data_IF_301348164694
#
_entry.id   IF_301348164694
#
_cell.length_a   1.000
_cell.length_b   1.000
_cell.length_c   1.000
_cell.angle_alpha   90.00
_cell.angle_beta   90.00
_cell.angle_gamma   90.00
#
_symmetry.space_group_name_H-M   'P 1'
#
loop_
_entity.id
_entity.type
_entity.pdbx_description
1 polymer ?
#
# COMPACT_ATOMS: atom_id res chain seq x y z
N UNK A 1 19.64 -40.60 -11.10
CA UNK A 1 19.41 -39.62 -11.70
C UNK A 1 18.54 -38.95 -10.38
N UNK A 2 20.06 -37.71 -9.77
CA UNK A 2 19.24 -36.67 -8.87
C UNK A 2 18.07 -35.95 -9.15
N UNK A 3 16.75 -35.95 -9.16
CA UNK A 3 16.21 -34.87 -9.01
C UNK A 3 16.61 -33.50 -8.57
N UNK A 4 17.16 -32.45 -9.04
CA UNK A 4 17.88 -31.11 -8.82
C UNK A 4 16.46 -30.62 -8.18
N UNK A 5 16.60 -30.25 -6.76
CA UNK A 5 15.73 -29.74 -5.85
C UNK A 5 15.74 -28.14 -6.83
N UNK A 6 14.41 -27.60 -7.20
CA UNK A 6 14.37 -26.47 -7.42
C UNK A 6 14.20 -25.62 -6.45
N UNK A 7 14.65 -24.90 -6.58
CA UNK A 7 14.36 -23.94 -5.83
C UNK A 7 13.55 -23.29 -5.89
N UNK A 8 11.90 -23.20 -4.43
CA UNK A 8 11.16 -22.38 -5.10
C UNK A 8 11.05 -21.41 -5.26
N UNK A 9 10.77 -20.59 -6.12
CA UNK A 9 10.75 -19.41 -7.03
C UNK A 9 9.64 -18.60 -6.21
N UNK A 10 10.56 -17.14 -5.47
CA UNK A 10 9.78 -16.34 -4.52
C UNK A 10 8.83 -15.92 -6.15
N UNK A 11 7.99 -15.32 -5.44
CA UNK A 11 6.62 -15.14 -6.19
C UNK A 11 5.96 -13.90 -5.72
N UNK A 12 6.18 -12.44 -6.43
CA UNK A 12 5.49 -11.17 -6.14
C UNK A 12 4.43 -10.70 -6.89
N UNK A 13 3.85 -10.25 -5.39
CA UNK A 13 1.94 -9.72 -5.65
C UNK A 13 2.25 -8.28 -5.14
N UNK A 14 1.21 -7.52 -6.14
CA UNK A 14 1.37 -6.58 -6.34
C UNK A 14 -0.03 -5.68 -5.65
N UNK A 15 -0.71 -4.61 -5.08
CA UNK A 15 -1.57 -3.74 -5.23
C UNK A 15 -1.47 -2.61 -5.32
N UNK A 16 -2.18 -2.33 -6.14
CA UNK A 16 -1.75 -0.42 -5.99
C UNK A 16 -3.54 0.53 -6.35
N UNK A 17 -3.63 1.26 -5.91
CA UNK A 17 -4.22 2.20 -5.84
C UNK A 17 -3.85 3.76 -6.07
N UNK A 18 -5.00 4.61 -6.51
CA UNK A 18 -5.03 6.02 -6.86
C UNK A 18 -5.80 6.58 -5.23
N UNK A 19 -4.94 7.31 -4.83
CA UNK A 19 -5.58 8.26 -3.64
C UNK A 19 -6.90 8.49 -3.37
N UNK A 20 -6.80 9.85 -4.23
CA UNK A 20 -8.07 10.39 -5.09
C UNK A 20 -9.46 9.87 -5.42
N UNK A 21 -9.13 8.53 -6.06
CA UNK A 21 -10.23 7.63 -6.63
C UNK A 21 -10.28 6.82 -5.73
N UNK A 22 -9.44 6.45 -4.53
CA UNK A 22 -10.24 5.69 -3.50
C UNK A 22 -11.37 6.39 -2.65
N UNK A 23 -11.16 7.42 -2.27
CA UNK A 23 -11.72 8.47 -2.05
C UNK A 23 -13.37 8.99 -2.56
N UNK A 24 -13.07 9.05 -3.78
CA UNK A 24 -14.32 8.91 -4.95
C UNK A 24 -15.31 7.58 -4.53
N UNK A 25 -14.63 6.70 -4.76
CA UNK A 25 -15.33 5.45 -4.60
C UNK A 25 -15.97 4.88 -2.83
N UNK A 26 -15.51 5.44 -2.26
CA UNK A 26 -15.81 5.53 -0.48
C UNK A 26 -16.98 6.13 -0.59
N UNK A 27 -16.85 7.95 -0.91
CA UNK A 27 -17.82 8.51 -0.66
C UNK A 27 -19.30 8.04 -1.14
N UNK A 28 -19.06 7.44 -2.85
CA UNK A 28 -19.95 6.62 -3.70
C UNK A 28 -20.76 5.73 -2.70
N UNK A 29 -20.08 4.96 -2.31
CA UNK A 29 -20.43 3.88 -1.97
C UNK A 29 -21.49 4.23 -0.73
N UNK A 30 -20.29 4.59 0.94
CA UNK A 30 -21.72 5.77 1.92
C UNK A 30 -23.16 6.30 1.40
N UNK A 31 -22.92 6.84 0.08
CA UNK A 31 -23.97 7.84 -0.28
C UNK A 31 -25.00 6.82 -1.16
N UNK A 32 -24.74 5.52 -1.43
CA UNK A 32 -25.49 4.52 -2.20
C UNK A 32 -25.99 4.00 -0.88
N UNK A 33 -25.22 3.15 -0.06
CA UNK A 33 -25.49 2.18 0.82
C UNK A 33 -26.28 2.67 2.54
N UNK A 34 -25.82 4.50 2.67
CA UNK A 34 -25.78 4.72 3.90
C UNK A 34 -25.02 4.23 5.04
N UNK A 35 -24.01 2.94 4.58
CA UNK A 35 -23.22 2.48 5.39
C UNK A 35 -22.07 3.29 5.57
N UNK A 36 -21.49 3.95 6.51
CA UNK A 36 -20.64 4.71 7.31
C UNK A 36 -19.72 4.05 8.35
N UNK A 37 -19.77 2.82 8.48
CA UNK A 37 -18.56 1.56 9.33
C UNK A 37 -17.25 2.06 8.39
N UNK A 38 -16.97 2.04 7.69
CA UNK A 38 -15.73 2.17 6.96
C UNK A 38 -14.88 0.95 6.93
N UNK A 39 -15.92 0.03 6.68
CA UNK A 39 -16.29 -1.42 6.73
C UNK A 39 -16.44 -1.83 5.09
N UNK A 40 -15.55 -1.50 4.15
CA UNK A 40 -16.19 -1.85 2.60
C UNK A 40 -15.94 -3.50 2.02
N UNK A 41 -17.12 -3.91 1.54
CA UNK A 41 -17.36 -5.01 1.14
C UNK A 41 -16.26 -5.82 -0.40
N UNK A 42 -15.91 -6.74 -0.43
CA UNK A 42 -14.96 -6.70 -1.56
C UNK A 42 -15.35 -6.38 -2.85
N UNK A 43 -16.50 -6.43 -3.28
CA UNK A 43 -16.50 -5.63 -4.43
C UNK A 43 -16.33 -4.13 -4.48
N UNK A 44 -16.31 -3.64 -3.51
CA UNK A 44 -16.32 -2.60 -3.70
C UNK A 44 -14.11 -1.87 -3.70
N UNK A 45 -13.78 -3.12 -3.04
CA UNK A 45 -12.47 -3.03 -2.50
C UNK A 45 -11.64 -3.28 -3.63
N UNK A 46 -12.16 -3.86 -4.66
CA UNK A 46 -11.94 -4.46 -6.21
C UNK A 46 -11.81 -3.22 -7.06
N UNK A 47 -12.92 -2.20 -6.90
CA UNK A 47 -12.81 -0.89 -7.24
C UNK A 47 -11.92 -0.09 -6.78
N UNK A 48 -11.09 0.02 -6.17
CA UNK A 48 -9.90 0.77 -5.57
C UNK A 48 -9.22 0.20 -5.54
N UNK A 49 -8.84 -1.33 -5.41
CA UNK A 49 -7.60 -1.93 -5.19
C UNK A 49 -7.03 -2.34 -6.91
N UNK A 50 -6.22 -2.46 -7.53
CA UNK A 50 -6.15 -3.11 -8.51
C UNK A 50 -4.91 -4.26 -8.51
N UNK A 51 -4.46 -4.96 -9.27
CA UNK A 51 -3.30 -6.09 -9.11
C UNK A 51 -3.70 -7.40 -8.97
N UNK A 52 -2.74 -7.88 -8.86
CA UNK A 52 -2.86 -9.24 -8.13
C UNK A 52 -3.28 -9.57 -6.54
N UNK A 53 -2.37 -9.33 -5.52
CA UNK A 53 -2.47 -9.57 -4.26
C UNK A 53 -3.88 -9.62 -3.82
N UNK A 54 -4.51 -8.81 -3.85
CA UNK A 54 -6.34 -9.15 -3.11
C UNK A 54 -6.58 -9.80 -3.80
N UNK A 55 -7.23 -10.72 -4.79
CA UNK A 55 -7.62 -12.06 -5.46
C UNK A 55 -6.91 -13.18 -5.43
N UNK A 56 -5.54 -12.77 -4.92
CA UNK A 56 -4.43 -14.01 -4.23
C UNK A 56 -4.74 -14.51 -2.93
N UNK A 57 -4.96 -12.81 -2.37
CA UNK A 57 -5.55 -13.53 -0.81
C UNK A 57 -6.71 -13.40 -0.73
N UNK A 58 -7.65 -13.79 -1.24
CA UNK A 58 -9.34 -13.69 -1.17
C UNK A 58 -9.50 -14.79 -1.95
N UNK A 59 -8.25 -15.77 -3.15
CA UNK A 59 -8.51 -17.03 -3.12
C UNK A 59 -7.85 -18.37 -2.23
N UNK A 60 -6.79 -17.49 -1.22
CA UNK A 60 -6.40 -18.33 -0.58
C UNK A 60 -5.15 -19.04 -1.13
N UNK A 61 -4.45 -18.29 -2.38
CA UNK A 61 -3.47 -18.68 -2.83
C UNK A 61 -2.55 -18.82 -2.10
N UNK A 62 -2.35 -17.48 -1.46
CA UNK A 62 -0.78 -17.14 -0.53
C UNK A 62 -1.96 -16.85 0.88
N UNK A 63 -1.31 -17.08 2.10
CA UNK A 63 -1.50 -16.89 3.14
C UNK A 63 -1.59 -15.07 3.56
N UNK A 64 -2.00 -14.98 4.69
CA UNK A 64 -2.59 -13.58 4.58
C UNK A 64 -1.45 -12.83 5.53
N UNK A 65 -0.69 -13.86 6.17
CA UNK A 65 0.80 -13.21 6.98
C UNK A 65 1.74 -12.98 6.17
N UNK A 66 1.87 -11.55 5.23
CA UNK A 66 2.98 -11.61 4.35
C UNK A 66 3.80 -10.31 4.71
N UNK A 67 5.11 -10.32 4.50
CA UNK A 67 5.84 -9.16 4.07
C UNK A 67 5.60 -8.08 3.09
N UNK A 68 5.47 -7.01 3.70
CA UNK A 68 5.09 -5.64 2.57
C UNK A 68 5.91 -4.38 2.29
N UNK A 69 5.93 -3.94 1.34
CA UNK A 69 6.77 -2.79 0.84
C UNK A 69 5.47 -2.25 0.43
N UNK A 70 5.43 -0.38 0.46
CA UNK A 70 5.01 0.11 -0.45
C UNK A 70 5.55 1.41 -0.78
N UNK A 71 5.46 1.77 -1.87
CA UNK A 71 5.80 3.12 -2.87
C UNK A 71 4.58 3.97 -3.23
N UNK A 72 4.79 5.59 -2.41
CA UNK A 72 4.16 6.23 -2.54
C UNK A 72 4.56 6.88 -3.41
N UNK A 73 3.88 7.89 -4.64
CA UNK A 73 3.55 8.74 -5.21
C UNK A 73 2.79 9.68 -5.08
N UNK A 74 3.29 11.25 -5.69
CA UNK A 74 2.57 12.42 -5.72
C UNK A 74 3.13 13.42 -6.58
N UNK A 75 2.14 13.34 -7.56
CA UNK A 75 2.56 14.67 -8.56
C UNK A 75 2.06 15.91 -8.01
N UNK A 76 3.15 16.74 -7.91
CA UNK A 76 2.67 18.31 -6.86
C UNK A 76 2.79 19.10 -8.23
N UNK A 77 2.42 20.58 -8.12
CA UNK A 77 2.43 21.85 -8.34
C UNK A 77 3.17 22.85 -7.50
N UNK A 78 4.05 23.48 -8.05
CA UNK A 78 4.85 24.64 -6.73
C UNK A 78 3.80 25.62 -7.33
N UNK A 79 3.99 26.34 -6.00
CA UNK A 79 3.48 27.66 -6.64
C UNK A 79 4.03 28.60 -7.44
N UNK A 80 5.05 28.49 -7.85
CA UNK A 80 6.06 29.04 -9.26
C UNK A 80 5.68 28.11 -10.40
N UNK A 81 4.28 27.54 -10.94
CA UNK A 81 4.16 26.89 -11.77
C UNK A 81 5.01 25.38 -11.96
N UNK A 82 6.21 25.24 -11.30
CA UNK A 82 6.45 24.10 -11.54
C UNK A 82 6.00 22.85 -11.38
N UNK A 83 5.91 21.53 -11.77
CA UNK A 83 5.17 20.51 -11.60
C UNK A 83 6.33 19.44 -11.29
N UNK A 84 6.16 18.45 -10.27
CA UNK A 84 7.54 17.55 -9.99
C UNK A 84 6.40 16.21 -9.84
N UNK A 85 7.16 15.04 -10.01
CA UNK A 85 6.83 13.84 -9.06
C UNK A 85 7.82 13.94 -7.60
N UNK A 86 7.42 12.95 -6.79
CA UNK A 86 7.84 12.62 -5.59
C UNK A 86 6.98 11.13 -5.31
N UNK A 87 8.56 10.10 -4.73
CA UNK A 87 8.14 9.39 -4.61
C UNK A 87 9.24 9.14 -3.23
N UNK A 88 8.41 7.97 -2.32
CA UNK A 88 8.76 7.45 -0.83
C UNK A 88 8.36 5.73 -1.09
N UNK A 89 9.77 5.49 -0.33
CA UNK A 89 9.86 4.06 -0.40
C UNK A 89 9.61 3.39 1.23
N UNK A 90 8.84 2.66 1.09
CA UNK A 90 8.65 1.85 2.79
C UNK A 90 8.77 0.53 2.57
N UNK A 91 9.78 -0.12 3.49
CA UNK A 91 9.81 -1.33 3.32
C UNK A 91 9.29 -1.94 4.79
N UNK A 92 8.68 -3.07 5.46
CA UNK A 92 8.07 -3.59 6.36
C UNK A 92 8.65 -4.85 6.14
N UNK A 93 10.00 -4.99 7.31
CA UNK A 93 10.19 -6.59 7.44
C UNK A 93 9.69 -7.36 8.61
N UNK A 94 8.63 -6.96 8.76
CA UNK A 94 7.67 -7.83 9.95
C UNK A 94 6.46 -8.57 8.40
N UNK A 95 6.53 -9.61 9.27
CA UNK A 95 4.91 -10.16 8.24
C UNK A 95 3.73 -9.90 9.15
N UNK A 96 2.63 -9.28 8.50
CA UNK A 96 1.47 -8.93 8.79
C UNK A 96 0.12 -8.98 7.98
N UNK A 97 -0.76 -8.88 8.38
CA UNK A 97 -2.27 -9.34 7.65
C UNK A 97 -1.96 -8.29 6.84
N UNK A 98 -2.60 -7.70 5.42
CA UNK A 98 -2.72 -6.66 4.49
C UNK A 98 -3.69 -5.37 5.29
N UNK A 99 -4.92 -6.06 6.25
CA UNK A 99 -5.50 -4.62 7.04
C UNK A 99 -4.64 -4.09 8.08
N UNK A 100 -3.67 -4.96 8.81
CA UNK A 100 -2.82 -4.28 9.51
C UNK A 100 -1.77 -3.17 8.82
N UNK A 101 -1.27 -3.56 7.71
CA UNK A 101 -0.28 -2.76 7.00
C UNK A 101 -1.36 -1.58 6.16
N UNK A 102 -2.74 -2.18 5.87
CA UNK A 102 -3.21 -0.69 5.49
C UNK A 102 -3.36 0.26 6.42
N UNK A 103 -3.81 -0.12 7.79
CA UNK A 103 -4.29 0.49 8.98
C UNK A 103 -3.04 0.94 9.48
N UNK A 104 -2.01 -0.04 9.84
CA UNK A 104 -1.31 0.63 10.52
C UNK A 104 -1.09 -0.64 11.85
N UNK A 105 0.91 -0.46 11.79
CA UNK A 105 0.89 -1.38 13.33
C UNK A 105 2.07 -0.57 13.78
N UNK A 106 1.44 -0.01 15.04
CA UNK A 106 3.11 0.78 15.71
C UNK A 106 4.11 0.20 15.95
N UNK A 107 4.05 -1.24 16.67
CA UNK A 107 5.64 -2.20 16.92
C UNK A 107 6.13 -2.16 16.19
N UNK A 108 5.76 -2.03 14.82
CA UNK A 108 6.37 -2.40 13.27
C UNK A 108 8.00 -1.72 13.51
N UNK A 109 9.01 -2.14 12.77
CA UNK A 109 10.12 -1.60 12.22
C UNK A 109 9.57 -1.38 10.54
N UNK A 110 10.27 -0.27 10.68
CA UNK A 110 10.06 -0.10 8.68
C UNK A 110 11.13 0.80 8.24
N UNK A 111 11.71 0.50 7.00
CA UNK A 111 12.96 1.16 6.36
C UNK A 111 12.76 1.99 5.43
N UNK A 112 12.90 3.45 6.10
CA UNK A 112 12.73 4.87 5.11
C UNK A 112 13.96 4.55 3.99
N UNK A 113 14.27 4.19 2.64
CA UNK A 113 15.49 4.75 1.65
C UNK A 113 16.65 4.64 2.30
N UNK A 114 17.06 4.74 2.87
CA UNK A 114 18.54 4.85 3.07
C UNK A 114 19.27 3.61 4.40
N UNK A 115 18.35 3.39 4.65
CA UNK A 115 18.46 2.06 5.67
C UNK A 115 18.27 2.55 6.91
N UNK A 116 17.62 3.14 7.53
CA UNK A 116 17.62 3.45 8.65
C UNK A 116 15.87 2.73 8.76
N UNK A 117 16.29 2.40 10.03
CA UNK A 117 14.80 1.40 10.64
C UNK A 117 14.61 2.27 12.09
N UNK A 118 12.83 2.61 11.46
CA UNK A 118 12.56 3.37 12.94
C UNK A 118 11.09 2.78 13.35
N UNK A 119 10.76 2.39 14.78
CA UNK A 119 9.77 1.87 14.85
C UNK A 119 8.60 3.01 14.54
N UNK A 120 7.61 2.08 14.37
CA UNK A 120 5.93 3.09 14.07
C UNK A 120 5.39 3.21 13.11
N UNK A 121 4.78 1.96 12.42
CA UNK A 121 3.98 2.12 10.70
C UNK A 121 3.03 2.81 11.34
N UNK A 122 2.51 4.19 10.89
CA UNK A 122 0.90 4.67 11.34
C UNK A 122 -0.17 3.61 10.44
N UNK A 123 0.61 3.06 8.85
CA UNK A 123 -0.59 2.65 8.14
C UNK A 123 -0.44 3.47 6.78
N UNK A 124 -0.35 2.72 5.43
CA UNK A 124 -0.64 3.02 4.22
C UNK A 124 -0.96 4.86 4.08
N UNK A 125 -2.30 4.76 5.12
CA UNK A 125 -2.97 6.04 4.95
C UNK A 125 -2.53 7.43 5.03
N UNK A 126 -2.27 7.14 6.75
CA UNK A 126 -1.66 8.08 7.84
C UNK A 126 0.14 8.66 6.94
N UNK A 127 1.00 7.45 7.03
CA UNK A 127 2.10 8.08 6.26
C UNK A 127 2.14 8.73 5.27
N UNK A 128 1.17 7.96 4.04
CA UNK A 128 0.76 9.58 2.93
C UNK A 128 0.63 10.76 3.18
N UNK A 129 -0.47 11.23 4.47
CA UNK A 129 -0.87 12.22 4.88
C UNK A 129 0.06 12.60 5.42
N UNK A 130 1.49 12.33 6.66
CA UNK A 130 2.46 13.01 6.76
C UNK A 130 3.25 13.32 6.23
N UNK A 131 3.67 12.48 4.72
CA UNK A 131 4.43 12.92 4.05
C UNK A 131 4.12 14.61 3.16
N UNK A 132 2.27 14.31 2.65
CA UNK A 132 1.94 15.55 2.28
C UNK A 132 2.14 17.11 3.22
N UNK A 133 1.84 16.98 4.48
CA UNK A 133 1.77 17.83 5.08
C UNK A 133 2.96 18.53 5.96
N UNK A 134 3.84 17.39 5.91
CA UNK A 134 5.48 17.78 5.97
C UNK A 134 6.28 18.38 4.72
N UNK A 135 6.60 17.74 3.65
CA UNK A 135 6.92 18.07 2.45
C UNK A 135 6.62 19.38 1.92
N UNK A 136 5.25 19.15 1.91
CA UNK A 136 4.22 19.86 0.73
C UNK A 136 3.22 20.57 1.36
N UNK A 137 3.28 21.30 2.63
CA UNK A 137 2.26 22.15 2.81
C UNK A 137 2.10 23.49 1.72
N UNK A 138 2.82 24.17 0.93
CA UNK A 138 2.34 25.24 0.08
C UNK A 138 2.17 24.73 -1.23
N UNK A 139 2.35 23.20 -1.37
CA UNK A 139 2.85 22.58 -2.65
C UNK A 139 0.72 22.06 -3.51
N UNK A 140 0.48 22.31 -4.46
CA UNK A 140 -0.82 21.72 -4.95
C UNK A 140 -0.56 20.33 -5.45
N UNK A 141 -1.11 19.10 -4.79
CA UNK A 141 -0.99 17.96 -4.92
C UNK A 141 -2.00 17.47 -6.68
N UNK A 142 -1.81 17.10 -7.79
CA UNK A 142 -2.22 16.70 -8.74
C UNK A 142 -2.76 15.57 -8.90
N UNK A 143 -2.19 14.59 -8.61
CA UNK A 143 -2.31 13.13 -8.49
C UNK A 143 -1.29 12.94 -7.48
N UNK A 144 -2.52 11.64 -6.58
CA UNK A 144 -1.61 10.22 -5.97
C UNK A 144 -2.13 8.93 -5.98
N UNK A 145 -0.85 8.13 -6.14
CA UNK A 145 -0.56 6.56 -5.87
C UNK A 145 0.06 6.13 -5.19
N UNK A 146 -0.46 4.67 -4.70
CA UNK A 146 0.78 3.80 -4.20
C UNK A 146 1.04 2.77 -4.85
N UNK A 147 1.57 1.99 -4.61
CA UNK A 147 2.20 1.00 -5.48
C UNK A 147 2.30 -0.33 -3.84
N UNK A 148 1.90 -1.12 -3.56
CA UNK A 148 1.89 -2.29 -2.37
C UNK A 148 2.66 -3.55 -3.14
N UNK A 149 3.23 -3.84 -2.50
CA UNK A 149 3.89 -4.74 -2.92
C UNK A 149 4.47 -6.08 -1.95
N UNK A 150 4.41 -7.27 -2.13
CA UNK A 150 4.25 -8.32 -1.44
C UNK A 150 5.10 -9.63 -2.23
N UNK A 151 6.50 -9.83 -0.92
CA UNK A 151 7.20 -11.06 -1.56
C UNK A 151 6.75 -12.15 -0.89
N UNK A 152 6.23 -13.04 -1.55
CA UNK A 152 5.86 -14.47 -1.10
C UNK A 152 6.90 -15.42 -1.27
N UNK A 153 8.36 -15.52 0.08
CA UNK A 153 8.62 -16.67 -0.08
C UNK A 153 8.10 -18.31 0.15
N UNK A 154 8.26 -19.08 -1.01
CA UNK A 154 7.48 -20.04 -0.95
C UNK A 154 8.30 -21.09 0.31
N UNK A 155 7.22 -21.72 0.74
CA UNK A 155 7.08 -22.65 1.78
C UNK A 155 8.69 -23.35 1.18
N UNK A 156 9.95 -23.64 2.55
CA UNK A 156 10.76 -24.49 1.79
C UNK A 156 10.31 -26.15 2.56
#
# INVERSE_FOLDING_TARGET
MRKAKQTPKAKHYQLSWNVFHAVDVVEQYEAQSGDKSCVLPYPILAKIYKGNLMPALQLGTIVNHQTYGVTFFAKIKKETGEEGLVERGFRIDTPMKLSEFINGYEDCYVNKGHGLKVKGWKGAKDEWLSMMDEEFHNDTCLDAWAVANCLVRAKA
#
